data_IF_548449579842
#
_entry.id   IF_548449579842
#
_cell.length_a   1.000
_cell.length_b   1.000
_cell.length_c   1.000
_cell.angle_alpha   90.00
_cell.angle_beta   90.00
_cell.angle_gamma   90.00
#
_symmetry.space_group_name_H-M   'P 1'
#
loop_
_entity.id
_entity.type
_entity.pdbx_description
1 polymer ?
#
# COMPACT_ATOMS: atom_id res chain seq x y z
N UNK A 1 -16.35 27.29 36.34
CA UNK A 1 -16.03 25.90 35.74
C UNK A 1 -15.21 25.09 36.43
N UNK A 2 -15.61 24.44 37.02
CA UNK A 2 -15.14 22.85 38.09
C UNK A 2 -13.20 22.85 37.24
N UNK A 3 -12.31 23.04 37.80
CA UNK A 3 -11.36 22.16 37.90
C UNK A 3 -10.98 20.66 37.38
N UNK A 4 -12.03 20.21 38.29
CA UNK A 4 -12.27 18.45 38.14
C UNK A 4 -12.93 18.46 36.94
N UNK A 5 -13.98 18.97 36.52
CA UNK A 5 -15.00 19.26 34.92
C UNK A 5 -14.29 19.32 33.77
N UNK A 6 -12.86 20.17 33.96
CA UNK A 6 -11.88 20.32 32.63
C UNK A 6 -11.23 19.20 32.71
N UNK A 7 -10.60 18.71 33.65
CA UNK A 7 -9.91 17.12 33.31
C UNK A 7 -10.45 16.82 33.24
N UNK A 8 -11.96 16.17 32.77
CA UNK A 8 -12.37 15.14 33.23
C UNK A 8 -12.38 15.26 31.44
N UNK A 9 -13.00 16.67 30.62
CA UNK A 9 -12.93 16.84 29.78
C UNK A 9 -12.16 16.77 28.51
N UNK A 10 -10.91 17.55 29.29
CA UNK A 10 -9.56 17.26 28.27
C UNK A 10 -8.94 15.56 28.45
N UNK A 11 -9.12 14.99 29.71
CA UNK A 11 -8.59 13.37 29.24
C UNK A 11 -9.58 13.08 28.39
N UNK A 12 -10.79 13.18 28.11
CA UNK A 12 -11.54 12.43 27.19
C UNK A 12 -11.17 13.17 25.55
N UNK A 13 -11.01 14.36 25.64
CA UNK A 13 -10.14 15.13 24.33
C UNK A 13 -9.36 14.40 23.94
N UNK A 14 -8.34 13.89 24.96
CA UNK A 14 -6.98 13.39 24.10
C UNK A 14 -7.51 12.40 24.31
N UNK A 15 -8.13 11.18 24.98
CA UNK A 15 -8.28 9.42 24.37
C UNK A 15 -9.39 9.51 22.80
N UNK A 16 -10.00 10.75 22.66
CA UNK A 16 -10.58 10.52 21.21
C UNK A 16 -9.45 11.20 20.30
N UNK A 17 -8.82 12.01 20.60
CA UNK A 17 -7.89 12.70 19.33
C UNK A 17 -6.96 11.28 19.33
N UNK A 18 -6.42 10.89 19.89
CA UNK A 18 -5.91 9.55 20.45
C UNK A 18 -5.80 8.41 19.41
N UNK A 19 -7.21 8.12 19.77
CA UNK A 19 -8.03 7.21 19.12
C UNK A 19 -8.17 7.26 17.74
N UNK A 20 -8.38 8.40 17.75
CA UNK A 20 -8.47 8.82 15.87
C UNK A 20 -7.84 8.84 15.21
N UNK A 21 -6.58 9.02 15.58
CA UNK A 21 -5.16 8.92 15.03
C UNK A 21 -4.51 8.19 14.79
N UNK A 22 -5.01 7.13 15.94
CA UNK A 22 -4.18 5.36 16.15
C UNK A 22 -5.19 3.94 15.11
N UNK A 23 -6.56 4.74 14.82
CA UNK A 23 -7.16 4.07 14.27
C UNK A 23 -7.10 3.54 13.02
N UNK A 24 -6.08 3.99 11.78
CA UNK A 24 -6.16 4.09 10.71
C UNK A 24 -4.61 2.68 10.83
N UNK A 25 -3.72 3.12 11.58
CA UNK A 25 -2.30 2.21 11.90
C UNK A 25 -2.77 1.12 12.41
N UNK A 26 -4.08 0.85 13.64
CA UNK A 26 -4.91 -0.24 14.13
C UNK A 26 -5.60 -1.22 12.83
N UNK A 27 -6.30 -0.29 12.05
CA UNK A 27 -7.10 -0.98 11.05
C UNK A 27 -6.11 -1.49 10.11
N UNK A 28 -4.97 -0.91 9.72
CA UNK A 28 -4.39 -1.34 8.50
C UNK A 28 -3.19 -2.51 9.16
N UNK A 29 -2.87 -2.53 10.17
CA UNK A 29 -2.75 -4.16 10.89
C UNK A 29 -3.97 -4.88 11.26
N UNK A 30 -4.61 -4.72 11.57
CA UNK A 30 -5.56 -5.59 11.59
C UNK A 30 -5.70 -6.54 10.23
N UNK A 31 -6.30 -5.93 9.37
CA UNK A 31 -5.76 -6.51 7.55
C UNK A 31 -4.82 -7.48 7.69
N UNK A 32 -5.02 -8.89 8.55
CA UNK A 32 -3.84 -9.34 8.51
C UNK A 32 -4.09 -10.74 7.15
N UNK A 33 -4.60 -10.13 6.09
CA UNK A 33 -4.95 -10.94 5.02
C UNK A 33 -4.36 -9.87 4.11
N UNK A 34 -2.81 -10.58 3.70
CA UNK A 34 -2.65 -9.94 2.41
C UNK A 34 -3.34 -9.74 1.03
N UNK A 35 -3.53 -8.32 0.55
CA UNK A 35 -4.04 -7.68 -0.33
C UNK A 35 -4.26 -8.80 -1.46
N UNK A 36 -2.85 -9.59 -1.88
CA UNK A 36 -2.69 -10.08 -2.82
C UNK A 36 -2.50 -11.22 -2.11
N UNK A 37 -3.32 -12.55 -2.56
CA UNK A 37 -3.31 -13.86 -2.27
C UNK A 37 -1.82 -14.28 -3.34
N UNK A 38 -1.05 -14.89 -2.74
CA UNK A 38 0.26 -15.37 -3.63
C UNK A 38 -0.11 -16.62 -4.05
N UNK A 39 -1.06 -16.74 -3.77
CA UNK A 39 -1.46 -18.59 -4.21
C UNK A 39 -2.57 -18.29 -6.09
N UNK A 40 -2.56 -16.98 -6.25
CA UNK A 40 -3.30 -16.97 -7.73
C UNK A 40 -2.37 -16.51 -8.18
N UNK A 41 -3.01 -16.30 -9.79
CA UNK A 41 -2.18 -14.91 -10.65
C UNK A 41 -2.69 -13.61 -10.53
N UNK A 42 -1.87 -12.86 -10.87
CA UNK A 42 -2.34 -11.21 -10.49
C UNK A 42 -3.20 -11.29 -11.19
N UNK A 43 -4.66 -10.53 -10.71
CA UNK A 43 -5.76 -9.92 -11.88
C UNK A 43 -5.27 -8.70 -13.28
N UNK A 44 -5.79 -9.32 -14.15
CA UNK A 44 -4.86 -8.02 -15.32
C UNK A 44 -4.74 -7.32 -15.40
N UNK A 45 -5.55 -6.38 -14.45
CA UNK A 45 -5.29 -4.97 -14.10
C UNK A 45 -3.65 -4.65 -13.35
N UNK A 46 -3.29 -5.62 -12.47
CA UNK A 46 -2.14 -5.36 -11.81
C UNK A 46 -1.15 -6.29 -12.79
N UNK A 47 -1.04 -6.66 -13.67
CA UNK A 47 -0.31 -7.78 -14.90
C UNK A 47 0.25 -6.46 -16.38
N UNK A 48 -1.23 -5.71 -16.09
CA UNK A 48 -1.11 -5.17 -17.39
C UNK A 48 0.04 -3.95 -17.14
N UNK A 49 1.28 -4.39 -17.52
CA UNK A 49 2.02 -3.54 -17.85
C UNK A 49 1.90 -2.91 -18.85
N UNK A 50 1.66 -1.00 -19.18
CA UNK A 50 1.46 -0.56 -19.87
C UNK A 50 2.49 -0.50 -21.01
N UNK A 51 1.76 -0.26 -22.40
CA UNK A 51 2.75 -0.51 -23.61
C UNK A 51 4.36 -0.36 -23.30
N UNK A 52 4.64 0.63 -22.30
CA UNK A 52 6.15 0.77 -22.38
C UNK A 52 6.85 -0.03 -21.02
N UNK A 53 6.21 -0.43 -20.08
CA UNK A 53 6.63 -0.88 -19.26
C UNK A 53 7.49 -2.53 -18.74
N UNK A 54 7.30 -2.90 -19.94
CA UNK A 54 7.92 -4.25 -20.24
C UNK A 54 9.42 -3.66 -21.35
N UNK A 55 9.88 -2.97 -21.19
CA UNK A 55 11.00 -2.44 -22.05
C UNK A 55 12.47 -3.17 -21.39
N UNK A 56 12.23 -3.47 -20.01
CA UNK A 56 13.23 -3.86 -19.38
C UNK A 56 13.33 -5.06 -19.20
N UNK A 57 12.67 -6.48 -19.97
CA UNK A 57 12.75 -7.43 -19.88
C UNK A 57 13.77 -7.72 -20.59
N UNK A 58 15.19 -8.32 -19.84
CA UNK A 58 16.44 -9.22 -20.17
C UNK A 58 15.68 -10.72 -20.24
N UNK A 59 14.70 -11.12 -20.43
CA UNK A 59 13.94 -12.46 -20.19
C UNK A 59 14.85 -13.27 -21.51
N UNK A 60 15.26 -13.11 -22.13
CA UNK A 60 16.17 -13.23 -23.24
C UNK A 60 17.87 -13.61 -23.06
N UNK A 61 18.22 -12.49 -22.14
CA UNK A 61 19.61 -11.97 -22.19
C UNK A 61 19.84 -11.31 -23.33
N UNK A 62 21.15 -10.34 -23.55
CA UNK A 62 21.80 -9.68 -24.81
C UNK A 62 21.19 -10.24 -26.01
N UNK A 63 20.03 -9.39 -26.97
CA UNK A 63 20.73 -9.63 -28.10
C UNK A 63 21.59 -9.52 -28.73
N UNK A 64 22.12 -11.03 -29.35
CA UNK A 64 23.32 -10.93 -29.77
C UNK A 64 23.39 -10.73 -31.37
N UNK A 65 22.45 -10.40 -32.00
CA UNK A 65 21.81 -10.29 -33.35
C UNK A 65 21.81 -9.16 -33.81
N UNK A 66 22.87 -8.78 -34.96
CA UNK A 66 22.52 -7.40 -35.41
C UNK A 66 22.06 -7.15 -36.99
N UNK A 67 20.73 -6.80 -36.71
CA UNK A 67 19.69 -6.97 -37.53
C UNK A 67 20.37 -5.81 -39.47
N UNK A 68 20.58 -6.10 -40.03
CA UNK A 68 20.89 -5.10 -41.27
C UNK A 68 19.37 -3.99 -41.14
N UNK A 69 19.72 -2.75 -41.13
CA UNK A 69 18.74 -1.68 -41.66
C UNK A 69 18.47 -1.71 -42.99
N UNK A 70 17.03 -1.95 -43.52
CA UNK A 70 17.05 -1.81 -44.81
C UNK A 70 17.24 -0.26 -45.51
#
# INVERSE_FOLDING_TARGET
>A
MSKARNVLVATGLLAFAGAGLAFPFYFVKSKNKPIIDSSKPLPPQATFRGPYVNTGSRDIGPDYTDYPKK
#
